data_IF_465953975519
#
_entry.id   IF_465953975519
#
_cell.length_a   1.000
_cell.length_b   1.000
_cell.length_c   1.000
_cell.angle_alpha   90.00
_cell.angle_beta   90.00
_cell.angle_gamma   90.00
#
_symmetry.space_group_name_H-M   'P 1'
#
loop_
_entity.id
_entity.type
_entity.pdbx_description
1 polymer ?
#
# COMPACT_ATOMS: atom_id res chain seq x y z
N UNK A 1 5.20 4.03 22.29
CA UNK A 1 3.88 3.81 22.40
C UNK A 1 3.03 4.11 21.00
N UNK A 2 2.60 2.66 20.93
CA UNK A 2 1.32 3.12 19.39
C UNK A 2 0.03 3.83 20.01
N UNK A 3 -0.02 4.91 19.75
CA UNK A 3 -1.44 5.64 19.71
C UNK A 3 -2.70 4.79 19.21
N UNK A 4 -3.88 4.82 19.77
CA UNK A 4 -4.92 4.23 19.53
C UNK A 4 -4.52 4.36 17.94
N UNK A 5 -4.67 3.57 17.21
CA UNK A 5 -5.42 3.80 15.47
C UNK A 5 -6.40 3.11 15.20
N UNK A 6 -7.06 2.36 15.79
CA UNK A 6 -8.69 2.62 15.52
C UNK A 6 -9.43 3.60 15.50
N UNK A 7 -9.82 3.40 14.03
CA UNK A 7 -10.92 4.67 13.57
C UNK A 7 -12.00 4.11 12.51
N UNK A 8 -13.10 4.75 13.00
CA UNK A 8 -14.46 4.63 11.94
C UNK A 8 -14.86 5.86 10.92
N UNK A 9 -14.70 5.13 9.64
CA UNK A 9 -15.29 6.52 8.58
C UNK A 9 -16.39 5.90 7.73
N UNK A 10 -17.21 7.04 8.43
CA UNK A 10 -18.60 6.91 7.22
C UNK A 10 -18.74 8.20 6.57
N UNK A 11 -19.41 8.49 4.89
CA UNK A 11 -19.29 9.45 3.97
C UNK A 11 -17.82 10.28 3.90
N UNK A 12 -16.81 9.84 4.02
CA UNK A 12 -15.33 10.22 4.46
C UNK A 12 -15.42 11.22 5.26
N UNK A 13 -16.13 11.24 6.57
CA UNK A 13 -15.76 11.56 7.94
C UNK A 13 -15.45 10.75 9.07
N UNK A 14 -14.56 11.16 10.19
CA UNK A 14 -14.22 10.11 10.93
C UNK A 14 -15.86 10.07 11.66
N UNK A 15 -16.26 8.90 12.50
CA UNK A 15 -17.23 8.75 13.21
C UNK A 15 -16.61 7.77 14.39
N UNK A 16 -17.28 7.65 15.51
CA UNK A 16 -17.52 7.11 16.59
C UNK A 16 -17.41 5.57 15.63
N UNK A 17 -16.65 4.64 16.64
CA UNK A 17 -16.28 3.03 16.16
C UNK A 17 -17.83 2.41 16.42
N UNK A 18 -18.09 2.92 17.58
CA UNK A 18 -19.76 2.28 17.73
C UNK A 18 -20.49 3.10 17.52
N UNK A 19 -20.75 3.82 16.52
CA UNK A 19 -21.67 4.89 15.80
C UNK A 19 -22.00 4.26 14.40
N UNK A 20 -23.43 3.76 13.89
CA UNK A 20 -23.58 3.39 12.69
C UNK A 20 -22.56 1.95 12.42
N UNK A 21 -23.03 0.98 13.30
CA UNK A 21 -22.42 -0.31 13.16
C UNK A 21 -22.83 -0.99 12.40
N UNK A 22 -22.21 -1.82 11.16
CA UNK A 22 -22.56 -1.87 9.92
C UNK A 22 -22.61 -0.80 8.66
N UNK A 23 -22.26 0.13 9.03
CA UNK A 23 -22.50 1.33 7.84
C UNK A 23 -21.53 2.45 8.28
N UNK A 24 -20.14 1.81 8.89
CA UNK A 24 -18.74 2.37 8.77
C UNK A 24 -17.88 1.50 8.61
N UNK A 25 -16.81 2.06 7.54
CA UNK A 25 -15.31 1.16 7.31
C UNK A 25 -14.69 1.65 8.71
N UNK A 26 -14.37 0.24 9.10
CA UNK A 26 -13.34 0.22 10.44
C UNK A 26 -11.93 0.07 10.04
N UNK A 27 -10.77 1.07 10.34
CA UNK A 27 -9.38 0.77 9.58
C UNK A 27 -8.92 1.28 11.03
N UNK A 28 -7.64 0.32 10.92
CA UNK A 28 -6.46 1.21 12.02
C UNK A 28 -4.80 0.65 10.82
N UNK A 29 -4.17 1.19 11.88
CA UNK A 29 -2.43 0.87 11.32
C UNK A 29 -2.00 -0.13 11.87
N UNK A 30 -1.11 -0.55 10.52
CA UNK A 30 -0.97 -1.99 10.83
C UNK A 30 0.31 -1.88 11.67
N UNK A 31 0.92 -2.77 12.05
CA UNK A 31 2.51 -2.35 13.55
C UNK A 31 3.17 -3.82 12.86
N UNK A 32 3.99 -3.16 11.35
CA UNK A 32 4.61 -4.28 10.74
C UNK A 32 6.67 -4.65 11.66
N UNK A 33 6.23 -4.04 12.32
CA UNK A 33 7.75 -4.20 13.24
C UNK A 33 7.18 -5.50 14.15
N UNK A 34 6.42 -5.28 14.57
CA UNK A 34 5.12 -6.52 15.41
C UNK A 34 5.19 -7.94 14.26
N UNK A 35 4.92 -7.92 13.04
CA UNK A 35 4.27 -8.54 11.64
C UNK A 35 5.97 -9.57 11.87
N UNK A 36 7.14 -8.42 11.50
CA UNK A 36 8.22 -9.07 11.65
C UNK A 36 8.35 -10.20 12.30
N UNK A 37 8.29 -9.55 13.78
CA UNK A 37 9.18 -10.52 14.78
C UNK A 37 8.01 -11.71 14.99
N UNK A 38 6.65 -11.53 15.03
CA UNK A 38 5.90 -12.89 14.52
C UNK A 38 6.74 -13.92 13.58
N UNK A 39 6.67 -13.66 12.15
CA UNK A 39 7.21 -13.99 10.98
C UNK A 39 8.32 -14.71 11.71
N UNK A 40 9.61 -14.15 12.38
CA UNK A 40 10.79 -14.57 12.57
C UNK A 40 10.89 -15.99 13.43
N UNK A 41 9.64 -15.68 14.55
CA UNK A 41 9.04 -16.35 15.54
C UNK A 41 9.05 -17.88 15.21
N UNK A 42 7.92 -17.54 14.13
CA UNK A 42 7.49 -19.17 13.28
C UNK A 42 8.85 -19.66 12.73
N UNK A 43 10.24 -19.31 12.33
CA UNK A 43 11.35 -19.84 11.70
C UNK A 43 10.87 -19.91 10.28
N UNK A 44 11.96 -20.15 9.54
CA UNK A 44 11.96 -20.78 8.33
C UNK A 44 11.57 -19.83 7.37
N UNK A 45 11.06 -18.87 7.62
CA UNK A 45 10.60 -17.56 6.93
C UNK A 45 11.40 -16.09 6.60
N UNK A 46 11.32 -15.59 5.81
CA UNK A 46 12.05 -14.10 5.69
C UNK A 46 11.09 -13.02 5.37
N UNK A 47 11.29 -11.67 5.73
CA UNK A 47 10.66 -10.93 5.50
C UNK A 47 11.07 -9.50 4.85
N UNK A 48 10.62 -8.82 4.07
CA UNK A 48 11.19 -7.87 3.41
C UNK A 48 10.04 -7.00 3.35
N UNK A 49 10.44 -5.08 3.44
CA UNK A 49 9.45 -4.35 3.77
C UNK A 49 9.70 -2.99 3.06
N UNK A 50 8.91 -2.71 2.04
CA UNK A 50 8.98 -1.25 1.22
C UNK A 50 7.80 -0.59 1.04
N UNK A 51 7.91 0.38 0.35
CA UNK A 51 6.76 1.36 0.50
C UNK A 51 6.27 1.46 -1.05
N UNK A 52 4.71 1.64 -1.07
CA UNK A 52 4.13 1.49 -2.54
C UNK A 52 5.09 2.27 -3.26
N UNK A 53 5.45 3.71 -3.58
CA UNK A 53 6.30 3.87 -4.63
C UNK A 53 7.25 3.19 -4.77
N UNK A 54 8.04 2.64 -4.40
CA UNK A 54 9.24 1.64 -4.26
C UNK A 54 9.12 0.71 -5.15
N UNK A 55 7.93 -0.01 -4.73
CA UNK A 55 7.32 -1.37 -5.03
C UNK A 55 6.87 -1.16 -6.69
N UNK A 56 5.93 -0.58 -6.38
CA UNK A 56 4.87 0.14 -7.89
C UNK A 56 5.86 0.50 -9.09
N UNK A 57 7.23 1.02 -8.51
CA UNK A 57 7.95 1.33 -9.60
C UNK A 57 8.91 0.00 -10.25
N UNK A 58 9.46 -0.65 -9.01
CA UNK A 58 10.51 -2.08 -9.15
C UNK A 58 9.30 -2.69 -10.06
N UNK A 59 8.27 -2.47 -10.24
CA UNK A 59 7.33 -4.06 -11.31
C UNK A 59 7.05 -3.14 -12.54
N UNK A 60 7.58 -2.02 -12.54
CA UNK A 60 7.38 -1.30 -13.95
C UNK A 60 5.77 -0.49 -14.20
N UNK A 61 5.55 0.44 -13.58
CA UNK A 61 3.94 0.79 -13.42
C UNK A 61 3.80 2.08 -14.27
N UNK A 62 5.42 2.89 -14.58
CA UNK A 62 5.53 3.78 -14.88
C UNK A 62 5.38 3.15 -17.01
N UNK A 63 6.02 1.58 -17.56
CA UNK A 63 6.14 1.46 -17.88
C UNK A 63 4.68 1.23 -18.86
N UNK A 64 3.88 0.16 -17.76
CA UNK A 64 2.74 -0.33 -17.99
C UNK A 64 1.79 0.90 -18.14
N UNK A 65 2.12 2.02 -17.76
CA UNK A 65 1.41 3.38 -17.92
C UNK A 65 1.64 3.87 -19.40
N UNK A 66 2.46 4.42 -19.74
CA UNK A 66 3.04 4.71 -21.18
C UNK A 66 2.65 3.44 -22.16
N UNK A 67 2.26 1.60 -22.07
CA UNK A 67 2.02 1.53 -22.79
C UNK A 67 0.04 1.56 -22.94
N UNK A 68 -0.30 1.62 -21.68
CA UNK A 68 -1.68 2.09 -21.57
C UNK A 68 -2.06 3.28 -22.75
N UNK A 69 -1.54 4.34 -22.37
CA UNK A 69 -2.05 5.35 -22.55
C UNK A 69 -1.41 5.68 -24.29
N UNK A 70 -0.46 5.20 -24.62
CA UNK A 70 -0.56 5.28 -25.58
C UNK A 70 -1.26 5.33 -27.29
N UNK A 71 -2.35 4.81 -26.92
CA UNK A 71 -3.37 4.57 -27.99
C UNK A 71 -4.65 6.03 -26.77
N UNK A 72 -4.36 6.96 -26.07
CA UNK A 72 -5.74 7.10 -25.91
C UNK A 72 -5.48 8.31 -26.16
N UNK A 73 -6.64 9.55 -25.55
CA UNK A 73 -6.70 10.78 -26.34
C UNK A 73 -6.15 11.26 -25.40
N UNK A 74 -5.37 12.68 -25.35
CA UNK A 74 -4.56 13.85 -24.51
C UNK A 74 -5.21 13.73 -23.20
N UNK A 75 -6.82 14.28 -22.91
CA UNK A 75 -7.40 14.17 -21.85
C UNK A 75 -7.36 13.04 -21.04
N UNK A 76 -7.29 11.79 -21.43
CA UNK A 76 -7.42 10.59 -20.46
C UNK A 76 -5.77 10.32 -20.23
N UNK A 77 -5.13 10.36 -21.45
CA UNK A 77 -3.46 10.36 -20.65
C UNK A 77 -3.49 10.95 -19.72
N UNK A 78 -3.72 12.33 -19.47
CA UNK A 78 -3.87 13.38 -18.21
C UNK A 78 -4.28 13.03 -17.49
N UNK A 79 -5.76 12.72 -16.90
CA UNK A 79 -6.14 11.89 -16.14
C UNK A 79 -5.65 10.82 -15.15
N UNK A 80 -4.88 9.87 -16.61
CA UNK A 80 -4.11 8.51 -15.89
C UNK A 80 -3.14 8.80 -15.32
N UNK A 81 -2.35 9.87 -16.02
CA UNK A 81 -1.35 10.18 -15.06
C UNK A 81 -1.09 10.74 -13.77
N UNK A 82 -2.17 11.93 -13.44
CA UNK A 82 -2.98 12.17 -12.33
C UNK A 82 -2.95 11.40 -11.20
N UNK A 83 -3.52 9.98 -11.93
CA UNK A 83 -4.16 9.13 -10.80
C UNK A 83 -2.87 8.31 -10.68
N UNK A 84 -1.83 7.88 -11.35
CA UNK A 84 -0.32 7.48 -11.64
C UNK A 84 0.41 8.09 -9.94
N UNK A 85 0.49 9.47 -10.41
CA UNK A 85 1.16 10.54 -9.69
C UNK A 85 0.63 10.49 -8.15
N UNK A 86 -0.52 10.34 -7.91
CA UNK A 86 -1.32 9.76 -6.48
C UNK A 86 -0.65 9.03 -6.10
N UNK A 87 -0.58 7.64 -7.21
CA UNK A 87 -0.04 6.65 -6.13
C UNK A 87 1.28 5.93 -5.93
N UNK A 88 2.50 7.48 -6.59
CA UNK A 88 3.65 6.95 -6.22
C UNK A 88 4.31 7.96 -5.72
N UNK A 89 3.81 9.46 -5.53
CA UNK A 89 4.04 10.81 -5.06
C UNK A 89 4.60 10.62 -3.63
N UNK A 90 5.31 10.70 -2.68
CA UNK A 90 6.21 10.66 -1.65
C UNK A 90 5.10 11.34 -0.32
N UNK A 91 4.58 12.61 -0.92
CA UNK A 91 4.00 13.54 -0.12
C UNK A 91 2.21 12.43 -0.22
N UNK A 92 1.85 11.75 -1.12
CA UNK A 92 0.16 11.39 -1.18
C UNK A 92 0.30 9.71 -0.43
N UNK A 93 0.41 8.79 -1.89
CA UNK A 93 0.01 7.56 -1.12
C UNK A 93 1.10 6.70 -1.11
N UNK A 94 2.29 7.00 -2.06
CA UNK A 94 3.42 6.39 -2.27
C UNK A 94 4.03 6.34 -0.94
N UNK A 95 4.32 7.09 0.20
CA UNK A 95 5.13 6.96 1.14
C UNK A 95 4.20 6.37 2.46
N UNK A 96 2.81 6.63 2.06
CA UNK A 96 2.40 6.17 2.98
C UNK A 96 1.82 4.99 3.64
N UNK A 97 1.38 4.08 2.35
CA UNK A 97 1.35 2.83 2.24
C UNK A 97 2.59 1.79 2.05
N UNK A 98 2.92 0.74 3.11
CA UNK A 98 3.61 -0.04 3.13
C UNK A 98 3.23 -1.69 2.49
N UNK A 99 4.52 -2.07 1.60
CA UNK A 99 4.53 -3.48 1.01
C UNK A 99 5.55 -4.60 1.41
N UNK A 100 4.28 -5.73 2.25
CA UNK A 100 5.35 -6.88 2.93
C UNK A 100 5.62 -7.55 2.39
N UNK A 101 6.47 -8.55 2.06
CA UNK A 101 6.73 -9.51 1.67
C UNK A 101 7.24 -10.41 2.38
N UNK A 102 6.54 -12.01 2.64
CA UNK A 102 6.92 -12.66 3.19
C UNK A 102 6.86 -14.02 2.38
N UNK A 103 8.37 -14.93 2.53
CA UNK A 103 8.83 -16.01 1.75
C UNK A 103 9.50 -16.97 2.47
N UNK A 104 9.95 -17.92 2.19
CA UNK A 104 11.00 -19.20 2.38
C UNK A 104 12.09 -18.44 2.64
N UNK A 105 13.00 -18.78 3.22
CA UNK A 105 14.26 -18.05 3.41
C UNK A 105 14.66 -18.88 2.19
N UNK A 106 14.88 -19.90 1.70
CA UNK A 106 15.41 -20.31 0.11
C UNK A 106 14.64 -19.54 -0.55
N UNK A 107 13.59 -18.96 -1.01
CA UNK A 107 13.61 -18.29 -1.95
C UNK A 107 14.13 -17.02 -2.42
N UNK A 108 14.80 -16.86 -3.81
CA UNK A 108 14.85 -16.07 -4.27
C UNK A 108 14.34 -14.67 -5.02
N UNK A 109 12.81 -15.25 -4.90
CA UNK A 109 12.08 -14.44 -5.21
C UNK A 109 12.11 -12.55 -4.40
N UNK A 110 12.33 -11.66 -5.06
CA UNK A 110 12.34 -10.51 -4.86
C UNK A 110 11.53 -9.16 -5.90
N UNK A 111 10.15 -9.48 -6.78
CA UNK A 111 10.29 -9.13 -7.77
C UNK A 111 9.34 -7.82 -7.08
N UNK A 112 9.59 -6.48 -7.07
CA UNK A 112 9.11 -5.20 -6.56
C UNK A 112 9.91 -4.55 -5.67
N UNK A 113 11.08 -5.48 -4.70
CA UNK A 113 11.46 -5.39 -3.25
C UNK A 113 12.87 -4.76 -3.91
#
# INVERSE_FOLDING_TARGET
KMKNTLQAVSNHKFSNILENIGNSDITHNINFNLFKKIVKGIGGLDTELTNQKKFLINIGIKKRAEIISAKQTFLKKADMYLRLQRLIDEKQMGSLFKVMLIKNKNNKFKLGF
#
